data_IF_425260813735
#
_entry.id   IF_425260813735
#
_cell.length_a   1.000
_cell.length_b   1.000
_cell.length_c   1.000
_cell.angle_alpha   90.00
_cell.angle_beta   90.00
_cell.angle_gamma   90.00
#
_symmetry.space_group_name_H-M   'P 1'
#
loop_
_entity.id
_entity.type
_entity.pdbx_description
1 polymer ?
#
# COMPACT_ATOMS: atom_id res chain seq x y z
N UNK A 1 -21.24 16.12 -8.37
CA UNK A 1 -20.27 14.43 -8.30
C UNK A 1 -20.69 13.12 -8.15
N UNK A 2 -20.97 12.20 -9.24
CA UNK A 2 -21.32 10.96 -8.77
C UNK A 2 -20.35 10.19 -7.51
N UNK A 3 -20.99 9.70 -6.57
CA UNK A 3 -20.79 8.93 -5.40
C UNK A 3 -19.68 8.32 -5.61
N UNK A 4 -18.91 8.22 -5.27
CA UNK A 4 -17.45 7.35 -4.97
C UNK A 4 -17.71 6.29 -4.67
N UNK A 5 -18.33 6.04 -3.62
CA UNK A 5 -18.27 4.79 -2.26
C UNK A 5 -17.57 5.01 -1.31
N UNK A 6 -16.74 3.68 -1.35
CA UNK A 6 -16.22 3.93 0.27
C UNK A 6 -14.77 3.35 -0.22
N UNK A 7 -13.55 3.70 0.49
CA UNK A 7 -12.21 3.11 0.20
C UNK A 7 -11.52 1.94 1.28
N UNK A 8 -11.43 1.10 1.46
CA UNK A 8 -10.41 0.91 2.47
C UNK A 8 -9.00 0.44 2.26
N UNK A 9 -8.54 1.06 3.43
CA UNK A 9 -7.27 1.66 3.10
C UNK A 9 -6.80 0.42 4.20
N UNK A 10 -5.57 -0.63 4.20
CA UNK A 10 -5.06 -1.38 5.32
C UNK A 10 -3.75 -0.26 5.94
N UNK A 11 -3.50 -0.61 7.15
CA UNK A 11 -2.44 -0.20 7.92
C UNK A 11 -2.08 1.57 7.83
N UNK A 12 -3.65 1.97 7.70
CA UNK A 12 -4.08 3.53 7.93
C UNK A 12 -3.76 4.85 8.41
N UNK A 13 -3.41 4.08 10.06
CA UNK A 13 -3.30 4.82 10.64
C UNK A 13 -1.70 5.96 10.43
N UNK A 14 -0.93 5.44 9.98
CA UNK A 14 0.07 5.84 10.22
C UNK A 14 0.97 6.38 9.04
N UNK A 15 2.33 7.21 9.01
CA UNK A 15 3.18 7.06 8.07
C UNK A 15 2.57 7.37 6.94
N UNK A 16 2.90 6.39 5.41
CA UNK A 16 2.21 6.56 4.36
C UNK A 16 0.97 6.13 3.89
N UNK A 17 0.41 5.23 5.06
CA UNK A 17 -1.01 4.81 4.98
C UNK A 17 -1.74 6.17 5.64
N UNK A 18 -1.35 6.78 6.25
CA UNK A 18 -2.21 8.26 6.74
C UNK A 18 -2.46 9.06 5.56
N UNK A 19 -1.27 9.47 5.11
CA UNK A 19 -1.41 10.36 3.74
C UNK A 19 -2.09 9.83 2.44
N UNK A 20 -2.32 8.47 2.54
CA UNK A 20 -3.10 7.51 1.59
C UNK A 20 -4.56 7.32 2.35
N UNK A 21 -4.85 7.43 3.07
CA UNK A 21 -6.23 7.64 3.77
C UNK A 21 -6.77 9.21 3.79
N UNK A 22 -6.18 10.54 4.15
CA UNK A 22 -6.08 11.91 3.35
C UNK A 22 -6.60 12.16 2.26
N UNK A 23 -5.56 10.93 1.41
CA UNK A 23 -5.92 11.83 0.13
C UNK A 23 -7.06 10.33 -0.65
N UNK A 24 -7.55 9.72 -0.01
CA UNK A 24 -8.68 9.34 -0.42
C UNK A 24 -9.89 10.10 -0.05
N UNK A 25 -10.06 10.39 1.28
CA UNK A 25 -10.74 11.61 1.46
C UNK A 25 -11.30 12.54 1.15
N UNK A 26 -9.80 13.07 0.17
CA UNK A 26 -9.86 14.52 -0.64
C UNK A 26 -10.48 13.81 -2.14
N UNK A 27 -10.17 13.01 -2.42
CA UNK A 27 -10.75 12.58 -3.70
C UNK A 27 -12.49 12.08 -3.65
N UNK A 28 -13.00 12.28 -2.38
CA UNK A 28 -14.11 11.90 -2.01
C UNK A 28 -14.73 10.84 -1.68
N UNK A 29 -14.29 9.74 -1.51
CA UNK A 29 -14.40 8.83 -0.80
C UNK A 29 -14.97 8.83 0.67
N UNK A 30 -15.28 7.74 1.45
CA UNK A 30 -15.58 7.66 2.54
C UNK A 30 -14.63 6.58 2.65
N UNK A 31 -13.96 6.63 4.06
CA UNK A 31 -12.62 5.66 4.41
C UNK A 31 -12.78 4.78 5.71
N UNK A 32 -13.03 3.77 5.26
CA UNK A 32 -12.71 2.80 6.30
C UNK A 32 -10.88 2.19 6.25
N UNK A 33 -10.45 2.95 7.70
CA UNK A 33 -9.32 2.45 8.29
C UNK A 33 -8.73 1.41 8.81
N UNK A 34 -8.63 0.28 8.34
CA UNK A 34 -7.88 -0.75 8.99
C UNK A 34 -6.13 -0.51 9.42
N UNK A 35 -6.29 -1.34 11.38
CA UNK A 35 -5.85 -1.06 12.38
C UNK A 35 -5.40 -2.40 12.42
N UNK A 36 -3.95 -2.42 13.23
CA UNK A 36 -4.12 -3.95 13.86
C UNK A 36 -4.63 -3.78 15.14
N UNK A 37 -4.87 -3.11 16.15
CA UNK A 37 -5.46 -2.14 17.29
C UNK A 37 -5.57 -0.82 17.15
N UNK A 38 -6.80 -0.42 17.57
CA UNK A 38 -7.31 0.81 18.12
C UNK A 38 -6.39 1.53 18.74
N UNK A 39 -5.82 2.81 18.59
CA UNK A 39 -5.00 3.88 19.39
C UNK A 39 -5.66 4.97 18.89
N UNK A 40 -4.61 6.14 19.38
CA UNK A 40 -4.94 7.49 19.15
C UNK A 40 -4.34 7.90 18.04
N UNK A 41 -3.72 7.18 16.61
CA UNK A 41 -3.21 7.54 15.53
C UNK A 41 -4.37 6.95 14.77
N UNK A 42 -4.95 6.16 15.15
CA UNK A 42 -5.70 5.64 14.21
C UNK A 42 -7.38 6.86 14.60
N UNK A 43 -7.48 6.95 15.77
CA UNK A 43 -8.46 8.21 15.88
C UNK A 43 -8.18 9.75 15.20
N UNK A 44 -6.81 10.03 15.62
CA UNK A 44 -6.56 11.37 14.59
C UNK A 44 -6.42 11.19 13.09
N UNK A 45 -6.01 9.97 12.47
CA UNK A 45 -6.56 9.45 11.26
C UNK A 45 -7.98 9.94 10.80
N UNK A 46 -9.28 9.29 11.59
CA UNK A 46 -10.56 9.26 11.11
C UNK A 46 -11.07 11.01 11.30
N UNK A 47 -10.23 11.47 12.45
CA UNK A 47 -10.60 13.14 12.80
C UNK A 47 -9.76 13.98 11.59
N UNK A 48 -9.15 13.62 10.65
CA UNK A 48 -8.79 13.67 9.43
C UNK A 48 -9.70 13.76 8.70
N UNK A 49 -10.39 12.51 8.48
CA UNK A 49 -11.33 12.13 7.21
C UNK A 49 -12.46 12.66 7.79
N UNK A 50 -12.79 13.19 8.74
CA UNK A 50 -14.15 13.47 9.13
C UNK A 50 -14.62 15.64 8.75
N UNK A 51 -12.80 15.70 9.17
CA UNK A 51 -12.26 17.15 8.88
C UNK A 51 -12.70 17.46 7.44
N UNK A 52 -12.45 16.90 6.39
CA UNK A 52 -12.82 16.63 5.05
C UNK A 52 -14.51 16.59 4.39
N UNK A 53 -15.23 16.20 5.67
CA UNK A 53 -16.62 16.22 5.31
C UNK A 53 -17.13 14.61 4.77
N UNK A 54 -15.98 14.09 5.13
CA UNK A 54 -16.06 12.56 4.76
C UNK A 54 -16.38 11.63 5.78
N UNK A 55 -17.51 10.62 5.82
CA UNK A 55 -17.40 9.18 7.22
C UNK A 55 -15.89 8.59 6.83
N UNK A 56 -15.59 8.24 8.13
CA UNK A 56 -14.67 7.10 8.60
C UNK A 56 -15.23 6.02 9.66
N UNK A 57 -14.36 4.92 9.00
CA UNK A 57 -15.05 3.86 10.56
C UNK A 57 -13.06 3.08 10.31
N UNK A 58 -12.90 2.85 11.79
CA UNK A 58 -11.52 2.22 12.12
C UNK A 58 -11.81 0.79 12.44
N UNK A 59 -11.53 -0.07 11.77
CA UNK A 59 -11.58 -1.57 11.39
C UNK A 59 -10.34 -1.73 12.23
N UNK A 60 -10.98 -2.51 13.31
CA UNK A 60 -9.28 -3.02 13.76
C UNK A 60 -9.28 -4.87 13.42
N UNK A 61 -7.89 -5.29 13.11
CA UNK A 61 -7.97 -6.95 12.98
C UNK A 61 -6.65 -7.45 12.76
N UNK A 62 -5.93 -8.83 12.65
CA UNK A 62 -4.91 -9.16 11.99
C UNK A 62 -5.06 -9.77 10.96
N UNK A 63 -4.49 -9.14 10.06
CA UNK A 63 -4.31 -9.46 8.62
C UNK A 63 -3.35 -10.94 8.71
N UNK A 64 -2.86 -11.49 9.23
CA UNK A 64 -1.83 -12.75 8.88
C UNK A 64 -3.80 -13.94 9.84
N UNK A 65 -4.63 -13.63 10.17
CA UNK A 65 -5.84 -14.28 10.50
C UNK A 65 -6.59 -14.68 9.32
N UNK A 66 -6.59 -14.78 8.35
CA UNK A 66 -7.18 -15.38 7.06
C UNK A 66 -8.89 -14.89 7.56
N UNK A 67 -9.56 -15.42 8.42
CA UNK A 67 -10.94 -15.59 8.71
C UNK A 67 -11.43 -13.68 8.93
N UNK A 68 -10.26 -12.64 9.99
CA UNK A 68 -10.81 -11.66 10.55
C UNK A 68 -10.43 -10.93 8.92
N UNK A 69 -9.56 -11.40 7.90
CA UNK A 69 -9.08 -10.83 6.95
C UNK A 69 -10.34 -10.78 5.93
N UNK A 70 -11.02 -11.78 5.36
CA UNK A 70 -12.02 -11.76 4.72
C UNK A 70 -13.31 -10.83 5.25
N UNK A 71 -13.59 -11.08 6.38
CA UNK A 71 -14.46 -10.18 7.01
C UNK A 71 -14.34 -8.55 6.92
N UNK A 72 -13.06 -8.22 6.83
CA UNK A 72 -13.04 -6.82 6.77
C UNK A 72 -13.67 -6.33 5.68
N UNK A 73 -13.77 -6.54 4.16
CA UNK A 73 -14.60 -5.50 3.26
C UNK A 73 -15.77 -5.65 3.20
N UNK A 74 -16.61 -6.81 3.91
CA UNK A 74 -17.80 -6.47 4.68
C UNK A 74 -18.04 -5.78 5.58
N UNK A 75 -17.09 -5.37 6.41
CA UNK A 75 -17.54 -4.40 7.36
C UNK A 75 -17.44 -3.31 7.25
N UNK A 76 -16.65 -3.19 6.26
CA UNK A 76 -16.39 -1.67 5.99
C UNK A 76 -17.52 -1.26 4.89
N UNK A 77 -18.09 -2.33 4.32
CA UNK A 77 -19.62 -1.59 3.43
C UNK A 77 -20.77 -1.36 4.46
N UNK A 78 -20.87 -2.39 5.64
CA UNK A 78 -21.78 -2.00 6.62
C UNK A 78 -21.93 -0.69 7.01
N UNK A 79 -20.29 -0.16 7.40
CA UNK A 79 -20.42 1.25 7.92
C UNK A 79 -20.36 2.26 7.25
N UNK A 80 -20.11 1.98 5.55
CA UNK A 80 -19.63 3.34 4.96
C UNK A 80 -20.32 3.08 3.56
N UNK A 81 -21.04 1.89 3.19
CA UNK A 81 -21.68 1.55 2.01
C UNK A 81 -20.60 0.82 0.98
N UNK A 82 -21.00 0.56 -0.09
CA UNK A 82 -19.83 -0.16 -1.26
C UNK A 82 -18.47 0.31 -1.10
N UNK A 83 -17.76 -0.64 -0.99
CA UNK A 83 -15.93 -0.18 -1.17
C UNK A 83 -15.57 -0.48 -2.70
N UNK A 84 -15.26 0.76 -3.47
CA UNK A 84 -15.22 0.83 -4.61
C UNK A 84 -13.39 1.01 -4.61
N UNK A 85 -12.80 1.62 -3.50
CA UNK A 85 -11.31 1.21 -3.79
C UNK A 85 -10.77 0.74 -2.40
N UNK A 86 -10.10 -0.34 -2.90
CA UNK A 86 -9.03 -1.07 -1.83
C UNK A 86 -7.72 -0.36 -2.29
N UNK A 87 -7.08 -0.03 -0.94
CA UNK A 87 -5.40 0.57 -0.85
C UNK A 87 -4.69 -0.95 0.30
N UNK A 88 -3.75 -1.59 -0.23
CA UNK A 88 -3.01 -2.68 0.42
C UNK A 88 -2.28 -1.55 0.76
N UNK A 89 -1.94 -1.18 2.04
CA UNK A 89 -0.80 -0.33 2.31
C UNK A 89 -0.07 -1.22 4.09
N UNK A 90 -1.10 -1.76 4.56
CA UNK A 90 -0.31 -2.63 5.22
C UNK A 90 0.96 -3.36 5.19
N UNK A 91 2.18 -3.88 5.93
CA UNK A 91 3.68 -4.07 5.49
C UNK A 91 4.09 -4.62 6.90
N UNK A 92 4.27 -5.70 6.88
CA UNK A 92 5.35 -6.17 8.10
C UNK A 92 7.38 -5.90 7.16
N UNK A 93 8.06 -5.67 7.52
CA UNK A 93 9.07 -4.50 7.25
C UNK A 93 10.25 -5.23 8.01
N UNK A 94 10.89 -6.58 8.48
CA UNK A 94 11.59 -6.73 9.62
C UNK A 94 12.82 -7.34 8.69
N UNK A 95 13.99 -7.54 9.45
CA UNK A 95 15.23 -7.28 8.42
C UNK A 95 15.83 -9.15 9.15
N UNK A 96 15.90 -9.44 7.46
CA UNK A 96 16.32 -10.83 7.11
C UNK A 96 17.32 -11.01 6.32
N UNK A 97 18.03 -12.42 6.24
CA UNK A 97 19.17 -12.49 4.79
C UNK A 97 18.73 -14.32 4.46
N UNK A 98 19.38 -14.83 3.75
CA UNK A 98 19.26 -16.06 2.85
C UNK A 98 19.58 -17.02 3.74
N UNK A 99 20.39 -16.44 5.12
CA UNK A 99 21.70 -17.46 5.74
C UNK A 99 20.61 -17.59 7.04
N UNK A 100 19.89 -16.13 7.63
CA UNK A 100 19.75 -16.46 8.96
C UNK A 100 17.63 -16.62 8.85
N UNK A 101 17.27 -16.36 7.35
CA UNK A 101 15.38 -16.20 7.57
C UNK A 101 14.75 -18.03 8.18
N UNK A 102 13.78 -17.52 9.06
CA UNK A 102 13.14 -18.55 9.71
C UNK A 102 11.91 -18.81 9.15
N UNK A 103 11.00 -19.84 9.83
CA UNK A 103 9.90 -19.85 9.54
C UNK A 103 9.00 -18.51 9.71
N UNK A 104 8.86 -17.95 10.80
CA UNK A 104 8.73 -16.71 11.61
C UNK A 104 8.44 -15.85 11.02
N UNK A 105 9.83 -14.96 10.60
CA UNK A 105 10.61 -13.71 9.67
C UNK A 105 9.66 -14.40 8.63
N UNK A 106 9.65 -14.82 7.67
CA UNK A 106 8.95 -15.58 6.00
C UNK A 106 7.67 -15.66 6.58
N UNK A 107 6.97 -16.36 7.76
CA UNK A 107 5.24 -16.26 7.52
C UNK A 107 5.10 -14.48 7.76
N UNK A 108 5.65 -13.88 8.72
CA UNK A 108 5.19 -12.70 8.99
C UNK A 108 5.46 -11.58 7.30
N UNK A 109 6.00 -11.85 6.72
CA UNK A 109 6.13 -11.34 5.72
C UNK A 109 5.46 -11.87 4.30
N UNK A 110 5.45 -13.00 4.48
CA UNK A 110 4.41 -13.72 3.08
C UNK A 110 2.72 -13.48 3.79
N UNK A 111 2.31 -13.62 4.83
CA UNK A 111 0.90 -13.24 5.31
C UNK A 111 0.30 -12.04 5.32
N UNK A 112 1.59 -10.93 5.42
CA UNK A 112 0.53 -9.65 5.72
C UNK A 112 1.01 -8.91 4.13
N UNK A 113 2.29 -8.98 3.93
CA UNK A 113 2.35 -8.28 2.87
C UNK A 113 2.16 -9.03 1.13
N UNK A 114 1.54 -10.10 1.17
CA UNK A 114 1.66 -10.74 0.03
C UNK A 114 -0.16 -11.79 0.41
N UNK A 115 -0.22 -12.44 1.38
CA UNK A 115 -1.76 -13.00 1.08
C UNK A 115 -2.78 -12.32 1.40
N UNK A 116 -2.68 -11.37 2.48
CA UNK A 116 -3.53 -10.93 2.71
C UNK A 116 -4.07 -9.80 1.70
N UNK A 117 -3.58 -9.05 0.89
CA UNK A 117 -3.78 -8.31 -0.37
C UNK A 117 -4.73 -9.03 -1.33
N UNK A 118 -4.22 -10.17 -1.47
CA UNK A 118 -4.81 -11.45 -2.58
C UNK A 118 -6.61 -11.81 -1.76
N UNK A 119 -6.12 -12.35 -0.62
CA UNK A 119 -7.58 -12.06 0.08
C UNK A 119 -8.62 -10.92 -0.04
N UNK A 120 -7.74 -10.15 0.14
CA UNK A 120 -8.78 -8.75 0.32
C UNK A 120 -9.46 -8.24 -1.17
N UNK A 121 -8.37 -8.55 -2.19
CA UNK A 121 -8.37 -8.43 -3.47
C UNK A 121 -9.62 -9.30 -4.21
N UNK A 122 -9.75 -10.41 -3.84
CA UNK A 122 -10.74 -11.69 -4.09
C UNK A 122 -12.13 -11.24 -3.15
N UNK A 123 -11.89 -10.81 -1.95
CA UNK A 123 -12.97 -10.56 -1.41
C UNK A 123 -13.89 -9.14 -2.30
N UNK A 124 -12.88 -8.03 -2.55
CA UNK A 124 -13.65 -7.25 -3.03
C UNK A 124 -13.98 -7.38 -4.36
N UNK A 125 -13.32 -8.33 -5.05
CA UNK A 125 -13.80 -8.34 -6.57
C UNK A 125 -15.34 -9.24 -6.37
N UNK A 126 -15.46 -9.75 -5.70
CA UNK A 126 -17.12 -10.23 -5.37
C UNK A 126 -17.85 -9.57 -4.75
N UNK A 127 -17.35 -8.67 -4.51
CA UNK A 127 -18.79 -7.92 -3.14
C UNK A 127 -18.52 -6.66 -3.83
N UNK A 128 -17.91 -6.14 -5.23
CA UNK A 128 -18.33 -4.93 -5.79
C UNK A 128 -19.51 -4.87 -6.50
N UNK A 129 -20.09 -4.08 -6.40
CA UNK A 129 -21.65 -4.37 -7.37
C UNK A 129 -21.85 -4.23 -8.30
N UNK A 130 -22.47 -4.81 -9.86
CA UNK A 130 -22.17 -4.52 -10.84
C UNK A 130 -21.97 -3.71 -11.75
N UNK A 131 -22.68 -2.58 -11.38
CA UNK A 131 -22.87 -1.10 -11.62
C UNK A 131 -21.94 -0.20 -11.13
N UNK A 132 -20.37 -0.81 -11.07
CA UNK A 132 -19.62 0.33 -10.46
C UNK A 132 -18.55 -0.64 -10.75
N UNK A 133 -17.73 0.25 -11.19
CA UNK A 133 -16.26 0.20 -11.02
C UNK A 133 -14.82 -0.06 -9.87
N UNK A 134 -13.99 -0.57 -10.12
CA UNK A 134 -13.24 -0.95 -8.66
C UNK A 134 -11.80 -0.09 -9.59
N UNK A 135 -11.37 -0.42 -8.07
CA UNK A 135 -9.55 0.18 -8.10
C UNK A 135 -8.78 -0.23 -6.88
N UNK A 136 -8.31 -1.81 -7.22
CA UNK A 136 -6.82 -1.75 -5.94
C UNK A 136 -5.78 -1.25 -6.37
N UNK A 137 -5.03 -0.61 -5.21
CA UNK A 137 -3.46 -0.17 -5.18
C UNK A 137 -2.91 -1.01 -4.30
N UNK A 138 -1.68 -1.87 -5.00
CA UNK A 138 -0.86 -1.98 -4.15
C UNK A 138 0.27 -1.17 -3.49
N UNK A 139 0.52 -1.40 -1.80
CA UNK A 139 2.25 -0.51 -2.02
C UNK A 139 2.62 -1.48 -1.82
N UNK A 140 4.09 -1.66 -3.25
CA UNK A 140 5.37 -2.41 -3.46
C UNK A 140 6.55 -1.93 -3.03
N UNK A 141 6.81 -1.90 -3.33
CA UNK A 141 8.87 -1.25 -2.83
C UNK A 141 9.55 -0.99 -4.05
N UNK A 142 10.06 0.14 -4.01
CA UNK A 142 11.50 -0.14 -5.29
C UNK A 142 12.24 -1.03 -5.43
N UNK A 143 12.56 -2.36 -4.68
CA UNK A 143 13.20 -3.35 -4.52
C UNK A 143 12.88 -4.61 -5.59
N UNK A 144 11.19 -4.29 -5.69
CA UNK A 144 10.90 -4.84 -6.89
C UNK A 144 11.84 -4.76 -8.32
N UNK A 145 12.30 -3.98 -8.80
CA UNK A 145 12.35 -3.34 -9.69
C UNK A 145 14.13 -3.30 -9.51
N UNK A 146 15.11 -3.28 -8.16
CA UNK A 146 16.35 -3.62 -8.25
C UNK A 146 16.55 -4.41 -6.90
N UNK A 147 16.39 -5.94 -7.20
CA UNK A 147 16.61 -6.59 -5.89
C UNK A 147 17.81 -6.53 -5.40
N UNK A 148 17.92 -6.77 -3.58
CA UNK A 148 19.17 -6.39 -2.93
C UNK A 148 18.83 -8.00 -1.74
N UNK A 149 19.65 -8.29 -1.59
CA UNK A 149 19.84 -9.65 -0.41
C UNK A 149 19.74 -9.22 0.75
N UNK A 150 19.58 -8.13 1.36
CA UNK A 150 19.06 -7.30 2.71
C UNK A 150 17.27 -7.72 2.40
N UNK A 151 16.66 -7.71 3.82
CA UNK A 151 15.18 -8.20 3.71
C UNK A 151 14.82 -8.87 2.70
N UNK A 152 15.31 -10.33 2.88
CA UNK A 152 15.24 -11.15 1.93
C UNK A 152 13.98 -11.47 1.87
N UNK A 153 13.20 -11.70 2.78
CA UNK A 153 11.57 -12.57 2.78
C UNK A 153 10.38 -11.42 2.32
N UNK A 154 11.31 -10.25 2.71
CA UNK A 154 10.39 -8.87 2.55
C UNK A 154 10.62 -8.86 1.45
N UNK A 155 11.79 -8.77 0.46
CA UNK A 155 11.76 -8.34 -0.87
C UNK A 155 10.82 -9.44 -1.57
N UNK A 156 10.89 -10.75 -1.14
CA UNK A 156 10.57 -11.91 -2.03
C UNK A 156 8.76 -11.76 -1.87
N UNK A 157 8.48 -11.37 -1.17
CA UNK A 157 6.63 -10.93 -0.46
C UNK A 157 6.10 -9.45 -1.77
N UNK A 158 7.59 -8.76 -2.00
CA UNK A 158 6.72 -7.53 -2.52
C UNK A 158 6.92 -7.77 -3.99
N UNK A 159 7.80 -8.52 -4.56
CA UNK A 159 7.90 -9.10 -5.77
C UNK A 159 6.85 -9.92 -6.03
N UNK A 160 6.27 -10.63 -5.26
CA UNK A 160 5.50 -11.83 -5.45
C UNK A 160 4.19 -10.99 -6.01
N UNK A 161 3.96 -9.61 -4.84
CA UNK A 161 2.61 -8.72 -4.70
C UNK A 161 2.81 -8.22 -6.14
N UNK A 162 4.33 -7.57 -6.61
CA UNK A 162 4.38 -6.92 -8.13
C UNK A 162 3.70 -8.11 -8.95
N UNK A 163 4.03 -9.60 -9.11
CA UNK A 163 3.87 -10.63 -10.43
C UNK A 163 1.95 -10.43 -10.03
N UNK A 164 1.63 -10.60 -9.05
CA UNK A 164 0.27 -11.08 -8.47
C UNK A 164 -0.68 -9.47 -9.10
N UNK A 165 -0.46 -8.31 -9.01
CA UNK A 165 -0.64 -7.09 -9.41
C UNK A 165 -0.66 -6.97 -10.83
N UNK A 166 -0.03 -7.42 -11.90
CA UNK A 166 0.02 -7.37 -13.21
C UNK A 166 -0.93 -8.86 -13.16
N UNK A 167 -0.72 -10.29 -12.20
CA UNK A 167 -2.28 -10.94 -12.67
C UNK A 167 -3.28 -10.70 -12.64
N UNK A 168 -3.64 -9.63 -11.54
CA UNK A 168 -5.06 -9.30 -11.32
C UNK A 168 -5.77 -8.55 -12.00
N UNK A 169 -4.61 -7.36 -12.66
CA UNK A 169 -5.06 -6.65 -13.70
C UNK A 169 -5.82 -7.50 -14.46
N UNK A 170 -5.21 -8.25 -15.36
CA UNK A 170 -5.59 -9.56 -16.34
C UNK A 170 -7.31 -10.05 -15.74
N UNK A 171 -6.98 -10.65 -14.77
CA UNK A 171 -8.49 -11.50 -14.05
C UNK A 171 -9.18 -10.68 -14.16
N UNK A 172 -9.32 -8.86 -13.79
CA UNK A 172 -10.21 -8.40 -13.07
C UNK A 172 -10.67 -7.47 -13.98
N UNK A 173 -9.95 -7.13 -15.00
CA UNK A 173 -10.31 -6.21 -16.13
C UNK A 173 -11.94 -7.06 -17.08
N UNK A 174 -12.79 -5.68 -17.56
CA UNK A 174 -12.01 -4.60 -17.54
C UNK A 174 -12.90 -3.58 -16.17
N UNK A 175 -13.74 -4.15 -14.98
CA UNK A 175 -14.66 -3.92 -14.20
C UNK A 175 -13.20 -2.86 -13.19
N UNK A 176 -12.45 -3.85 -12.70
CA UNK A 176 -11.47 -3.47 -11.61
C UNK A 176 -10.19 -3.44 -12.13
N UNK A 177 -9.50 -2.07 -11.99
CA UNK A 177 -8.31 -1.88 -12.38
C UNK A 177 -7.08 -2.25 -11.23
N UNK A 178 -5.99 -2.58 -11.50
CA UNK A 178 -5.03 -3.22 -10.14
C UNK A 178 -3.57 -2.33 -10.66
N UNK A 179 -3.50 -1.81 -9.42
CA UNK A 179 -2.14 -1.06 -9.68
C UNK A 179 -1.04 -1.21 -8.46
N UNK A 180 0.24 -0.66 -8.64
CA UNK A 180 0.70 -0.35 -7.79
C UNK A 180 1.55 0.79 -7.49
N UNK A 181 2.12 0.79 -6.24
CA UNK A 181 2.80 2.37 -6.28
C UNK A 181 4.05 1.07 -5.63
N UNK A 182 5.41 2.09 -5.68
CA UNK A 182 6.46 1.56 -5.31
C UNK A 182 7.20 2.67 -4.95
N UNK A 183 7.13 2.65 -3.32
CA UNK A 183 7.77 4.28 -2.74
C UNK A 183 9.41 3.81 -1.79
N UNK A 184 10.35 4.57 -2.76
CA UNK A 184 11.86 4.44 -1.74
C UNK A 184 11.85 5.07 -0.27
N UNK A 185 12.60 5.77 0.30
CA UNK A 185 12.99 5.98 1.33
C UNK A 185 12.38 6.86 1.56
N UNK A 186 11.14 6.75 2.57
CA UNK A 186 10.39 7.92 3.06
C UNK A 186 10.21 8.42 4.19
N UNK A 187 10.49 7.99 5.25
CA UNK A 187 10.59 8.11 6.61
C UNK A 187 11.67 6.66 7.11
N UNK A 188 12.38 7.11 8.62
CA UNK A 188 13.33 6.24 8.66
C UNK A 188 12.97 5.21 9.92
N UNK A 189 12.98 3.84 8.90
CA UNK A 189 12.47 2.16 9.58
C UNK A 189 12.75 2.16 11.01
N UNK A 190 12.35 1.34 11.53
CA UNK A 190 12.56 0.87 13.38
C UNK A 190 13.98 0.39 13.62
N UNK A 191 14.29 0.14 12.24
CA UNK A 191 16.01 -0.41 12.17
C UNK A 191 16.41 0.49 12.03
N UNK A 192 16.51 1.80 11.71
CA UNK A 192 17.27 2.66 11.52
C UNK A 192 17.44 4.08 12.26
N UNK A 193 18.52 4.52 12.45
CA UNK A 193 19.14 6.35 13.34
C UNK A 193 18.75 7.17 11.97
N UNK A 194 18.71 8.34 12.33
CA UNK A 194 18.68 9.22 11.41
C UNK A 194 19.68 9.14 10.32
N UNK A 195 21.13 9.34 10.91
CA UNK A 195 22.20 9.14 10.10
C UNK A 195 22.14 8.14 8.88
N UNK A 196 22.00 7.10 9.26
CA UNK A 196 21.56 6.12 8.33
C UNK A 196 20.30 5.79 7.58
N UNK A 197 19.03 6.86 7.58
CA UNK A 197 18.53 7.11 6.84
C UNK A 197 18.64 8.36 5.73
N UNK A 198 19.24 9.22 6.43
CA UNK A 198 20.00 10.53 5.74
C UNK A 198 21.35 9.92 4.53
N UNK A 199 22.02 8.80 4.74
CA UNK A 199 23.10 8.31 4.17
C UNK A 199 21.74 7.27 3.04
N UNK A 200 21.18 6.78 3.10
CA UNK A 200 20.10 6.10 2.14
C UNK A 200 19.68 7.10 1.17
N UNK A 201 19.04 8.50 1.69
CA UNK A 201 18.35 9.22 0.85
C UNK A 201 19.62 9.90 -0.34
N UNK A 202 20.49 10.04 0.21
CA UNK A 202 21.43 10.28 -0.34
C UNK A 202 21.89 9.62 -1.60
N UNK A 203 21.71 8.41 -1.83
CA UNK A 203 21.53 7.07 -2.90
C UNK A 203 20.98 7.35 -3.95
N UNK A 204 19.72 8.14 -3.61
CA UNK A 204 18.83 8.27 -4.98
C UNK A 204 19.27 8.93 -5.91
N UNK A 205 18.80 9.20 -6.50
CA UNK A 205 19.25 10.37 -7.61
C UNK A 205 19.04 11.52 -7.40
N UNK A 206 17.68 11.88 -6.76
CA UNK A 206 17.37 13.26 -6.42
C UNK A 206 17.95 13.42 -5.01
N UNK A 207 18.48 12.53 -4.55
CA UNK A 207 19.99 13.13 -2.88
C UNK A 207 18.57 13.22 -2.29
N UNK A 208 17.43 13.07 -1.92
CA UNK A 208 16.76 13.29 -1.18
C UNK A 208 15.62 12.23 -0.32
N UNK A 209 14.91 12.38 1.04
CA UNK A 209 13.70 11.22 1.02
C UNK A 209 12.77 11.78 -0.06
N UNK A 210 11.59 10.78 -0.07
CA UNK A 210 10.10 10.92 -0.56
C UNK A 210 9.31 11.20 0.43
N UNK A 211 8.69 12.57 0.02
CA UNK A 211 7.81 12.51 1.07
C UNK A 211 6.30 11.92 1.28
N UNK A 212 5.77 11.31 2.54
CA UNK A 212 4.37 10.35 2.28
C UNK A 212 3.15 11.43 1.46
N UNK A 213 3.57 12.50 1.16
CA UNK A 213 2.26 13.16 0.79
C UNK A 213 2.67 12.83 -1.11
N UNK A 214 3.98 12.94 -1.38
CA UNK A 214 4.14 12.55 -2.71
C UNK A 214 3.95 10.93 -3.21
N UNK A 215 3.85 10.03 -2.52
CA UNK A 215 2.86 9.02 -3.06
C UNK A 215 1.46 8.64 -2.78
N UNK A 216 1.10 9.83 -1.85
CA UNK A 216 -0.48 10.11 -2.11
C UNK A 216 -0.80 10.51 -3.25
N UNK A 217 0.13 11.51 -4.23
CA UNK A 217 -0.09 11.62 -4.91
C UNK A 217 -0.12 11.10 -6.60
N UNK A 218 0.56 10.10 -5.82
CA UNK A 218 0.71 8.79 -7.18
C UNK A 218 -0.77 7.91 -6.79
N UNK A 219 -0.98 7.87 -5.91
CA UNK A 219 -2.84 7.22 -5.26
C UNK A 219 -3.69 8.62 -6.03
N UNK A 220 -3.22 9.23 -6.20
CA UNK A 220 -4.56 10.72 -6.63
C UNK A 220 -4.86 10.46 -8.50
N UNK A 221 -3.55 9.84 -8.69
CA UNK A 221 -2.77 10.43 -10.33
C UNK A 221 -3.80 8.53 -10.67
N UNK A 222 -3.62 7.45 -10.03
CA UNK A 222 -4.15 6.09 -10.26
C UNK A 222 -5.64 6.03 -9.79
N UNK A 223 -6.45 6.87 -9.05
CA UNK A 223 -7.92 7.31 -8.56
C UNK A 223 -8.38 7.23 -10.41
N UNK A 224 -7.52 9.17 -11.22
CA UNK A 224 -8.36 9.78 -11.64
C UNK A 224 -7.82 9.05 -13.32
N UNK A 225 -7.03 7.92 -13.34
CA UNK A 225 -6.24 7.58 -14.81
C UNK A 225 -6.98 6.43 -14.65
N UNK A 226 -8.24 6.52 -15.74
CA UNK A 226 -8.95 5.52 -16.35
C UNK A 226 -8.71 4.19 -16.95
N UNK A 227 -7.63 4.30 -17.79
CA UNK A 227 -6.75 3.59 -18.39
C UNK A 227 -5.73 3.11 -18.07
N UNK A 228 -5.56 3.34 -16.91
CA UNK A 228 -3.68 2.73 -15.61
C UNK A 228 -4.42 1.89 -15.38
N UNK A 229 -3.58 0.53 -15.70
CA UNK A 229 -4.00 -1.54 -14.89
C UNK A 229 -3.03 -1.86 -15.25
N UNK A 230 -2.43 -2.94 -14.28
CA UNK A 230 -1.26 -3.24 -13.85
C UNK A 230 -0.22 -2.90 -14.13
N UNK A 231 0.02 -1.28 -13.99
CA UNK A 231 1.72 -1.07 -13.87
C UNK A 231 1.80 -0.78 -12.30
N UNK A 232 3.14 0.03 -11.92
CA UNK A 232 3.47 0.01 -10.84
C UNK A 232 4.32 1.81 -11.12
N UNK A 233 4.10 2.55 -10.40
CA UNK A 233 4.75 4.19 -10.52
C UNK A 233 5.45 3.76 -9.23
N UNK A 234 6.82 3.92 -9.67
CA UNK A 234 8.28 4.00 -8.73
C UNK A 234 8.00 5.62 -8.03
N UNK A 235 7.99 5.47 -6.77
CA UNK A 235 8.33 7.28 -6.53
C UNK A 235 9.61 6.96 -5.11
N UNK A 236 10.16 6.86 -5.75
CA UNK A 236 11.55 6.76 -5.12
C UNK A 236 12.83 7.97 -5.04
N UNK A 237 12.44 8.43 -5.73
CA UNK A 237 13.43 9.58 -6.02
C UNK A 237 14.88 8.84 -6.93
N UNK A 238 14.00 7.83 -7.79
CA UNK A 238 14.93 7.37 -8.83
C UNK A 238 16.45 6.15 -8.09
N UNK A 239 15.83 5.88 -6.95
CA UNK A 239 16.68 5.13 -6.07
C UNK A 239 16.95 3.64 -7.01
N UNK A 240 15.97 3.15 -7.56
CA UNK A 240 16.16 1.84 -8.17
C UNK A 240 17.05 1.96 -9.73
N UNK A 241 17.31 3.02 -10.47
CA UNK A 241 18.45 3.35 -11.12
C UNK A 241 19.71 3.67 -10.26
N UNK A 242 19.74 3.75 -9.24
CA UNK A 242 21.13 4.31 -8.90
C UNK A 242 22.40 3.60 -8.91
N UNK A 243 21.77 1.70 -8.65
CA UNK A 243 22.74 0.86 -8.79
C UNK A 243 23.40 0.28 -10.28
N UNK A 244 23.42 0.95 -11.01
CA UNK A 244 23.43 0.91 -12.15
C UNK A 244 24.29 1.57 -13.03
N UNK A 245 24.76 3.17 -11.83
CA UNK A 245 25.25 4.22 -12.60
C UNK A 245 26.71 4.36 -11.85
N UNK A 246 27.43 3.28 -11.89
CA UNK A 246 28.91 3.18 -11.66
C UNK A 246 29.48 3.19 -12.63
N UNK A 247 29.24 3.55 -13.97
CA UNK A 247 29.80 3.99 -15.11
C UNK A 247 29.73 5.49 -14.88
N UNK A 248 30.90 6.21 -14.69
CA UNK A 248 30.69 7.66 -14.96
C UNK A 248 29.70 8.86 -14.67
N UNK A 249 30.12 9.28 -13.30
CA UNK A 249 29.70 10.97 -13.09
C UNK A 249 30.48 11.39 -13.68
N UNK A 250 30.16 12.23 -14.41
CA UNK A 250 30.79 13.62 -15.15
C UNK A 250 32.39 14.23 -14.26
#
# INVERSE_FOLDING_TARGET
MAERGAALVTGGARRIGRALVVCAAEAGYDVAIHVRAVDDEAEAAAAEVRARGRKAAILACDLRKEATTVALVGEAEAELGPVTLLVNSASVFEEDAFADMNRASWDAHMETNLRSPLVLAQVFARRLPQDRDGLIVNLLDQRVLNPAPHFFSYSLSKAALWDATRMLAQALAPRIRVNGIGPGPTLPSIHQDQAAFDAECETTLMGRAVAPAEIAQALRYLIDARSVTGQMIAVDGGQHLAGQSSAGKP
#
